data_IF_204055387438
#
_entry.id   IF_204055387438
#
_cell.length_a   1.000
_cell.length_b   1.000
_cell.length_c   1.000
_cell.angle_alpha   90.00
_cell.angle_beta   90.00
_cell.angle_gamma   90.00
#
_symmetry.space_group_name_H-M   'P 1'
#
loop_
_entity.id
_entity.type
_entity.pdbx_description
1 polymer ?
#
# COMPACT_ATOMS: atom_id res chain seq x y z
N UNK A 1 12.62 -14.65 -19.18
CA UNK A 1 12.68 -14.61 -17.45
C UNK A 1 12.00 -15.20 -16.26
N UNK A 2 12.52 -14.88 -15.10
CA UNK A 2 11.64 -15.94 -13.75
C UNK A 2 10.65 -15.46 -13.64
N UNK A 3 10.33 -13.80 -13.54
CA UNK A 3 8.80 -13.73 -13.78
C UNK A 3 7.66 -14.18 -15.08
N UNK A 4 7.89 -14.51 -16.14
CA UNK A 4 7.15 -15.11 -17.60
C UNK A 4 7.42 -16.79 -17.19
N UNK A 5 8.71 -17.48 -16.72
CA UNK A 5 9.09 -18.72 -16.38
C UNK A 5 7.23 -19.23 -15.55
N UNK A 6 7.37 -17.98 -14.25
CA UNK A 6 6.22 -18.62 -13.38
C UNK A 6 5.25 -17.87 -13.06
N UNK A 7 4.79 -17.07 -14.16
CA UNK A 7 3.71 -16.33 -14.22
C UNK A 7 3.36 -15.06 -13.13
N UNK A 8 4.40 -14.47 -12.66
CA UNK A 8 4.34 -13.97 -11.01
C UNK A 8 3.76 -12.18 -11.82
N UNK A 9 3.14 -11.90 -10.85
CA UNK A 9 2.64 -10.67 -10.56
C UNK A 9 3.74 -9.70 -9.49
N UNK A 10 5.05 -8.71 -10.53
CA UNK A 10 5.78 -8.07 -9.48
C UNK A 10 5.43 -7.06 -9.59
N UNK A 11 4.68 -6.40 -7.83
CA UNK A 11 4.90 -4.86 -7.97
C UNK A 11 6.17 -4.39 -7.31
N UNK A 12 5.97 -3.05 -7.09
CA UNK A 12 6.88 -2.14 -6.15
C UNK A 12 6.59 -1.15 -5.94
N UNK A 13 6.40 -0.90 -4.22
CA UNK A 13 6.23 0.38 -3.92
C UNK A 13 7.26 1.63 -3.68
N UNK A 14 6.78 2.81 -3.92
CA UNK A 14 8.18 3.92 -4.41
C UNK A 14 7.63 4.95 -3.89
N UNK A 15 8.56 5.77 -3.35
CA UNK A 15 8.36 7.67 -3.80
C UNK A 15 8.15 7.93 -5.15
N UNK A 16 8.43 7.27 -6.12
CA UNK A 16 8.29 7.24 -7.12
C UNK A 16 9.54 8.81 -8.04
N UNK A 17 9.99 8.72 -7.12
CA UNK A 17 11.64 10.15 -7.55
C UNK A 17 12.61 9.09 -8.58
N UNK A 18 12.42 8.11 -8.68
CA UNK A 18 13.84 7.41 -8.95
C UNK A 18 13.04 6.99 -10.73
N UNK A 19 12.26 7.72 -11.37
CA UNK A 19 11.52 7.81 -12.07
C UNK A 19 12.45 6.92 -13.59
N UNK A 20 13.83 7.30 -14.16
CA UNK A 20 14.12 6.57 -15.19
C UNK A 20 14.16 5.14 -14.89
N UNK A 21 14.70 4.58 -13.76
CA UNK A 21 15.06 3.82 -13.26
C UNK A 21 13.46 2.70 -13.32
N UNK A 22 12.79 3.28 -13.12
CA UNK A 22 11.46 2.66 -13.11
C UNK A 22 10.66 2.45 -14.48
N UNK A 23 11.02 3.51 -15.37
CA UNK A 23 10.64 3.49 -16.73
C UNK A 23 11.44 1.93 -17.54
N UNK A 24 12.72 2.02 -16.97
CA UNK A 24 13.73 1.16 -17.66
C UNK A 24 13.03 -0.14 -16.47
N UNK A 25 13.04 -0.59 -15.97
CA UNK A 25 12.03 -1.95 -15.23
C UNK A 25 11.03 -1.86 -16.04
N UNK A 26 10.33 -1.43 -15.74
CA UNK A 26 8.70 -1.39 -16.76
C UNK A 26 8.90 -2.06 -18.42
N UNK A 27 9.93 -0.89 -19.18
CA UNK A 27 9.72 -1.65 -20.35
C UNK A 27 10.42 -2.87 -20.60
N UNK A 28 11.80 -2.61 -19.83
CA UNK A 28 11.96 -4.71 -19.21
C UNK A 28 10.76 -5.56 -18.86
N UNK A 29 9.77 -4.83 -18.65
CA UNK A 29 8.68 -6.75 -18.45
C UNK A 29 9.53 -6.58 -16.79
N UNK A 30 9.96 -6.38 -15.84
CA UNK A 30 10.29 -6.44 -14.60
C UNK A 30 9.38 -6.28 -13.31
N UNK A 31 8.51 -5.49 -13.42
CA UNK A 31 7.52 -5.12 -12.94
C UNK A 31 6.19 -4.54 -13.97
N UNK A 32 5.16 -4.79 -13.28
CA UNK A 32 3.95 -4.33 -14.15
C UNK A 32 3.13 -3.83 -12.94
N UNK A 33 3.63 -3.51 -12.10
CA UNK A 33 1.97 -2.56 -10.98
C UNK A 33 3.38 -2.07 -10.24
N UNK A 34 3.28 -0.16 -10.27
CA UNK A 34 3.94 0.56 -9.21
C UNK A 34 2.88 1.24 -8.48
N UNK A 35 3.30 0.97 -6.76
CA UNK A 35 2.59 1.91 -5.92
C UNK A 35 2.80 2.83 -5.56
N UNK A 36 2.90 4.29 -5.32
CA UNK A 36 3.73 5.70 -5.25
C UNK A 36 2.85 6.04 -3.63
N UNK A 37 3.65 6.30 -2.81
CA UNK A 37 3.86 6.86 -1.58
C UNK A 37 3.33 8.41 -1.79
N UNK A 38 2.23 8.81 -1.28
CA UNK A 38 1.98 10.41 -1.81
C UNK A 38 0.93 10.60 -0.37
N UNK A 39 1.19 11.89 0.33
CA UNK A 39 0.26 11.85 1.74
C UNK A 39 -0.13 13.50 1.05
N UNK A 40 0.64 14.24 0.59
CA UNK A 40 0.20 15.41 -0.30
C UNK A 40 -0.35 15.74 -1.32
N UNK A 41 -1.31 16.35 -2.11
CA UNK A 41 -1.69 16.86 -3.07
C UNK A 41 -1.00 17.50 -3.62
N UNK A 42 -0.29 18.47 -2.70
CA UNK A 42 -0.15 20.07 -3.22
C UNK A 42 0.64 20.31 -2.02
N UNK A 43 2.00 19.95 -2.32
CA UNK A 43 2.80 20.77 -1.16
C UNK A 43 4.77 20.55 -2.10
N UNK A 44 5.55 21.22 -1.48
CA UNK A 44 6.92 21.08 -1.85
C UNK A 44 7.45 20.14 -1.38
N UNK A 45 7.15 19.46 -0.45
CA UNK A 45 6.75 18.04 -0.25
C UNK A 45 6.14 16.98 -0.52
N UNK A 46 5.95 15.93 -1.32
CA UNK A 46 5.02 14.95 -1.42
C UNK A 46 4.62 13.95 -0.21
N UNK A 47 5.43 13.53 0.61
CA UNK A 47 5.14 13.12 2.20
C UNK A 47 5.24 13.68 3.09
N UNK A 48 4.78 12.96 4.06
CA UNK A 48 5.29 13.62 5.44
C UNK A 48 7.02 13.48 5.83
N UNK A 49 7.50 14.07 5.47
CA UNK A 49 9.02 13.92 5.49
C UNK A 49 9.63 15.19 5.37
N UNK A 50 11.11 15.66 6.21
CA UNK A 50 11.85 16.40 5.95
C UNK A 50 12.73 16.30 4.43
N UNK A 51 12.21 15.34 3.36
CA UNK A 51 13.31 15.36 2.66
C UNK A 51 12.33 14.83 1.28
N UNK A 52 12.03 15.23 0.42
CA UNK A 52 11.72 14.44 -0.80
C UNK A 52 11.68 15.72 -2.24
N UNK A 53 10.45 15.82 -2.81
CA UNK A 53 10.02 16.06 -3.86
C UNK A 53 8.66 16.34 -4.09
N UNK A 54 8.63 18.00 -4.98
CA UNK A 54 6.97 18.07 -4.94
C UNK A 54 5.37 17.31 -5.28
N UNK A 55 4.79 17.46 -4.45
CA UNK A 55 3.84 16.28 -4.99
C UNK A 55 3.32 16.90 -6.40
N UNK A 56 3.21 18.28 -7.25
CA UNK A 56 2.89 18.23 -8.57
C UNK A 56 4.51 17.68 -9.48
N UNK A 57 5.58 17.33 -9.14
CA UNK A 57 6.42 16.45 -9.48
C UNK A 57 6.17 14.79 -9.63
N UNK A 58 5.78 14.45 -8.22
CA UNK A 58 5.34 12.61 -8.17
C UNK A 58 4.07 12.45 -8.99
N UNK A 59 2.82 13.46 -9.43
CA UNK A 59 1.69 13.37 -9.82
C UNK A 59 2.01 13.14 -11.65
N UNK A 60 3.17 14.18 -12.04
CA UNK A 60 3.51 14.03 -13.32
C UNK A 60 4.18 12.70 -13.54
N UNK A 61 4.97 12.50 -12.53
CA UNK A 61 5.69 11.19 -12.89
C UNK A 61 5.24 10.21 -12.67
N UNK A 62 3.43 9.97 -11.74
CA UNK A 62 2.82 8.68 -12.20
C UNK A 62 2.37 8.89 -13.65
N UNK A 63 1.91 10.45 -14.11
CA UNK A 63 1.17 9.71 -15.61
C UNK A 63 1.99 9.85 -16.44
N UNK A 64 3.33 9.65 -16.66
CA UNK A 64 4.66 8.93 -17.01
C UNK A 64 4.78 7.98 -16.99
N UNK A 65 4.71 7.55 -15.79
CA UNK A 65 4.82 5.54 -15.54
C UNK A 65 3.90 5.11 -16.94
N UNK A 66 2.46 6.08 -16.24
CA UNK A 66 1.14 5.20 -16.86
C UNK A 66 1.42 5.11 -18.00
N UNK A 67 1.83 6.16 -18.59
CA UNK A 67 1.80 6.28 -20.59
C UNK A 67 2.35 4.87 -20.61
N UNK A 68 3.56 4.48 -20.32
CA UNK A 68 4.30 3.05 -20.72
C UNK A 68 3.12 1.83 -20.36
N UNK A 69 1.92 2.08 -20.08
CA UNK A 69 1.03 0.67 -19.50
C UNK A 69 1.35 -0.22 -18.42
N UNK A 70 2.05 0.85 -17.35
CA UNK A 70 2.12 -0.06 -15.95
C UNK A 70 0.96 0.55 -15.22
N UNK A 71 -0.30 -0.51 -14.26
CA UNK A 71 -0.91 -0.22 -13.54
C UNK A 71 0.02 0.56 -12.53
N UNK A 72 -0.98 1.72 -12.16
CA UNK A 72 -0.43 2.25 -11.07
C UNK A 72 -1.25 2.82 -10.22
N UNK A 73 -1.05 2.96 -8.86
CA UNK A 73 -2.31 3.47 -7.72
C UNK A 73 -1.27 4.21 -6.37
N UNK A 74 -1.75 4.57 -6.30
CA UNK A 74 -1.55 6.12 -4.78
C UNK A 74 -1.51 5.16 -3.56
N UNK A 75 -0.86 4.99 -2.75
CA UNK A 75 -1.08 4.92 -0.94
C UNK A 75 -0.52 6.53 -0.58
N UNK A 76 -1.77 6.66 0.84
CA UNK A 76 -1.89 7.68 1.12
C UNK A 76 -1.87 7.52 2.42
N UNK A 77 -1.26 8.01 3.78
CA UNK A 77 -1.94 7.96 4.71
C UNK A 77 -2.73 8.94 5.26
N UNK A 78 -3.91 8.48 5.88
CA UNK A 78 -5.02 9.66 6.48
C UNK A 78 -4.35 10.18 8.06
N UNK A 79 -4.30 11.56 7.71
CA UNK A 79 -3.51 12.44 9.20
C UNK A 79 -4.83 13.69 8.97
N UNK A 80 -5.81 13.23 9.34
CA UNK A 80 -7.36 14.24 9.51
C UNK A 80 -7.02 15.45 8.07
N UNK A 81 -6.94 15.19 7.14
CA UNK A 81 -6.88 16.08 6.19
C UNK A 81 -7.42 15.58 5.08
N UNK A 82 -8.89 15.59 5.09
CA UNK A 82 -10.09 15.53 4.64
C UNK A 82 -10.19 16.46 3.20
N UNK A 83 -9.82 17.10 3.41
CA UNK A 83 -9.17 17.93 1.75
C UNK A 83 -8.52 17.65 0.89
N UNK A 84 -7.33 16.84 1.50
CA UNK A 84 -6.56 16.68 1.03
C UNK A 84 -6.61 14.93 0.09
N UNK A 85 -7.34 14.47 1.02
CA UNK A 85 -8.50 13.09 0.81
C UNK A 85 -8.97 13.47 -0.48
N UNK A 86 -9.90 14.39 -0.41
CA UNK A 86 -11.44 15.15 -1.45
C UNK A 86 -10.41 14.97 -3.12
N UNK A 87 -9.31 16.21 -2.74
CA UNK A 87 -8.22 16.56 -4.09
C UNK A 87 -7.70 15.01 -4.65
N UNK A 88 -6.89 14.02 -3.90
CA UNK A 88 -6.21 12.96 -4.15
C UNK A 88 -7.35 12.08 -4.85
N UNK A 89 -8.60 11.88 -4.74
CA UNK A 89 -9.34 11.34 -5.50
C UNK A 89 -10.00 11.35 -6.43
N UNK A 90 -10.37 12.96 -6.01
CA UNK A 90 -11.01 13.63 -7.38
C UNK A 90 -9.63 13.27 -8.45
N UNK A 91 -8.58 13.63 -8.79
CA UNK A 91 -7.34 13.44 -9.25
C UNK A 91 -7.22 12.05 -9.73
N UNK A 92 -7.35 11.26 -8.98
CA UNK A 92 -7.43 9.61 -9.37
C UNK A 92 -8.76 9.04 -10.07
N UNK A 93 -10.01 9.37 -9.76
CA UNK A 93 -10.62 9.45 -10.64
C UNK A 93 -10.74 9.50 -12.24
N UNK A 94 -10.09 11.26 -11.88
CA UNK A 94 -10.00 11.27 -13.37
C UNK A 94 -8.93 10.78 -14.33
N UNK A 95 -7.81 10.71 -13.63
CA UNK A 95 -6.98 9.79 -14.29
C UNK A 95 -6.92 8.59 -14.36
N UNK A 96 -7.58 7.96 -14.08
CA UNK A 96 -7.77 6.59 -13.51
C UNK A 96 -6.81 5.95 -13.14
N UNK A 97 -6.63 6.37 -11.82
CA UNK A 97 -5.63 6.11 -10.85
C UNK A 97 -6.03 5.52 -9.50
N UNK A 98 -6.02 4.43 -9.41
CA UNK A 98 -6.92 4.14 -7.52
C UNK A 98 -5.91 4.51 -6.40
N UNK A 99 -6.53 4.98 -6.01
CA UNK A 99 -6.40 5.41 -4.19
C UNK A 99 -6.61 4.71 -3.01
N UNK A 100 -5.32 3.89 -2.13
CA UNK A 100 -5.36 3.24 -1.48
C UNK A 100 -5.23 4.24 0.27
N UNK A 101 -5.99 4.66 0.69
CA UNK A 101 -5.79 5.40 1.87
C UNK A 101 -5.92 4.45 3.22
N UNK A 102 -4.56 4.97 4.11
CA UNK A 102 -4.14 4.35 5.07
C UNK A 102 -4.40 4.59 6.18
N UNK A 103 -5.12 3.95 7.43
CA UNK A 103 -5.44 4.58 8.65
C UNK A 103 -3.72 4.76 9.45
N UNK A 104 -3.68 5.78 10.00
CA UNK A 104 -2.50 6.00 10.49
C UNK A 104 -2.27 4.74 11.69
N UNK A 105 -1.14 3.66 12.14
CA UNK A 105 -1.13 3.10 12.66
C UNK A 105 -0.30 3.77 14.11
N UNK A 106 -0.92 3.49 15.03
CA UNK A 106 -0.22 3.89 16.21
C UNK A 106 -0.03 2.36 17.13
N UNK A 107 1.06 2.20 18.30
CA UNK A 107 1.39 1.36 19.18
C UNK A 107 0.17 1.17 20.45
N UNK A 108 -0.65 2.15 20.58
CA UNK A 108 -1.56 1.99 21.47
C UNK A 108 -3.04 1.04 20.82
N UNK A 109 -2.95 -0.37 21.88
CA UNK A 109 -3.97 -1.43 21.35
C UNK A 109 -5.36 -0.18 21.56
N UNK A 110 -6.22 -0.29 20.59
CA UNK A 110 -7.59 -0.02 20.50
C UNK A 110 -8.60 -0.80 20.72
N UNK A 111 -9.48 -0.24 20.07
CA UNK A 111 -10.99 -1.58 20.54
C UNK A 111 -11.24 -1.38 18.96
N UNK A 112 -11.25 -0.23 18.50
CA UNK A 112 -11.85 0.00 17.18
C UNK A 112 -11.27 0.58 16.03
N UNK A 113 -11.19 1.03 14.72
CA UNK A 113 -11.17 1.94 13.61
C UNK A 113 -11.21 3.39 14.19
N UNK A 114 -10.80 4.07 13.99
CA UNK A 114 -10.47 5.55 14.51
C UNK A 114 -11.87 6.22 13.65
N UNK A 115 -12.41 7.09 14.68
CA UNK A 115 -14.01 8.01 14.31
C UNK A 115 -13.57 8.61 13.35
N UNK A 116 -12.47 9.09 12.95
CA UNK A 116 -12.12 10.31 12.68
C UNK A 116 -11.68 9.44 10.75
N UNK A 117 -11.17 8.21 10.53
CA UNK A 117 -11.14 7.52 9.48
C UNK A 117 -12.28 7.23 9.04
N UNK A 118 -13.39 6.06 9.90
CA UNK A 118 -14.76 6.08 9.40
C UNK A 118 -15.40 7.42 9.10
N UNK A 119 -15.32 8.46 9.39
CA UNK A 119 -16.21 9.54 8.75
C UNK A 119 -15.40 10.38 7.72
N UNK A 120 -14.53 9.96 7.70
CA UNK A 120 -13.26 10.46 6.29
C UNK A 120 -14.09 9.70 5.24
N UNK A 121 -14.15 8.33 5.44
CA UNK A 121 -14.45 7.16 4.21
C UNK A 121 -16.13 7.63 4.24
N UNK A 122 -17.12 7.54 5.25
CA UNK A 122 -18.40 7.99 4.72
C UNK A 122 -18.57 9.09 4.43
N UNK A 123 -18.02 10.34 3.94
CA UNK A 123 -18.07 11.36 3.69
C UNK A 123 -17.30 11.07 2.07
N UNK A 124 -16.51 10.52 1.57
CA UNK A 124 -15.56 10.26 0.13
C UNK A 124 -16.90 9.12 -0.52
N UNK A 125 -17.38 8.07 0.31
CA UNK A 125 -18.39 7.43 -0.61
C UNK A 125 -19.76 8.33 -0.83
N UNK A 126 -20.12 8.93 0.11
CA UNK A 126 -21.22 10.08 0.00
C UNK A 126 -20.98 10.90 -1.15
N UNK A 127 -20.14 11.67 -0.93
CA UNK A 127 -19.52 12.67 -2.18
C UNK A 127 -19.58 12.16 -3.27
N UNK A 128 -18.84 10.82 -3.39
CA UNK A 128 -18.20 10.91 -4.91
C UNK A 128 -19.51 9.61 -5.50
N UNK A 129 -20.50 8.99 -4.79
CA UNK A 129 -21.63 8.34 -4.87
C UNK A 129 -21.05 6.79 -5.22
N UNK A 130 -20.20 6.21 -4.45
CA UNK A 130 -19.34 5.47 -4.45
C UNK A 130 -19.91 4.31 -3.59
N UNK A 131 -20.39 2.88 -4.67
CA UNK A 131 -20.68 1.64 -4.65
C UNK A 131 -19.24 1.05 -4.41
N UNK A 132 -20.22 0.07 -2.61
CA UNK A 132 -18.45 -0.30 -1.69
C UNK A 132 -18.92 -1.93 -1.74
N UNK A 133 -17.46 -2.31 -1.43
CA UNK A 133 -17.69 -3.87 -1.38
C UNK A 133 -16.74 -3.97 0.22
N UNK A 134 -16.52 -5.09 0.83
CA UNK A 134 -15.98 -5.56 1.86
C UNK A 134 -15.58 -6.85 1.51
N UNK A 135 -13.91 -6.79 1.51
CA UNK A 135 -13.24 -8.35 1.16
C UNK A 135 -13.09 -9.03 2.54
N UNK A 136 -12.52 -9.93 2.12
CA UNK A 136 -11.97 -11.54 3.65
C UNK A 136 -11.07 -10.86 4.02
N UNK A 137 -10.88 -9.77 3.82
CA UNK A 137 -9.52 -9.31 4.58
C UNK A 137 -10.22 -7.81 5.26
N UNK A 138 -11.47 -7.68 5.76
CA UNK A 138 -12.20 -6.49 6.33
C UNK A 138 -12.09 -5.14 5.58
N UNK A 139 -11.11 -4.88 4.73
CA UNK A 139 -10.55 -3.98 3.28
C UNK A 139 -11.99 -3.41 2.85
N UNK A 140 -12.30 -2.15 2.57
CA UNK A 140 -13.61 -1.16 2.25
C UNK A 140 -13.08 -0.96 0.94
N UNK A 141 -13.59 -1.32 -0.47
CA UNK A 141 -13.33 -0.98 -1.73
C UNK A 141 -14.51 -0.03 -1.81
N UNK A 142 -14.30 1.49 -2.63
CA UNK A 142 -15.12 1.96 -3.14
C UNK A 142 -14.89 1.58 -4.82
N UNK A 143 -16.49 1.88 -5.46
CA UNK A 143 -16.41 1.56 -7.52
C UNK A 143 -17.28 2.42 -8.05
N UNK A 144 -16.81 2.86 -9.23
CA UNK A 144 -17.56 3.83 -10.23
C UNK A 144 -17.35 3.12 -11.43
N UNK A 145 -18.90 2.61 -11.92
CA UNK A 145 -19.05 1.77 -12.84
C UNK A 145 -18.24 0.58 -12.74
N UNK A 146 -17.85 -0.25 -12.02
CA UNK A 146 -17.24 -1.33 -11.90
C UNK A 146 -15.80 -1.30 -11.77
N UNK A 147 -15.21 -0.08 -11.81
CA UNK A 147 -13.80 0.28 -12.00
C UNK A 147 -13.71 0.75 -10.34
N UNK A 148 -12.63 -0.41 -9.85
CA UNK A 148 -12.13 0.28 -8.40
C UNK A 148 -11.05 1.51 -8.03
N UNK A 149 -11.92 2.65 -7.54
CA UNK A 149 -11.01 3.74 -7.56
C UNK A 149 -10.38 4.23 -6.10
N UNK A 150 -10.77 3.49 -5.16
CA UNK A 150 -10.42 3.74 -4.16
C UNK A 150 -10.59 2.57 -2.72
N UNK A 151 -9.56 2.56 -1.94
CA UNK A 151 -9.77 1.49 -1.07
C UNK A 151 -9.37 1.91 0.34
N UNK A 152 -10.12 1.24 1.52
CA UNK A 152 -9.68 2.18 2.48
C UNK A 152 -9.26 0.97 3.58
N UNK A 153 -8.07 0.90 3.98
CA UNK A 153 -7.48 0.41 4.66
C UNK A 153 -7.33 0.43 6.23
N UNK A 154 -7.83 -0.17 7.11
CA UNK A 154 -8.33 0.34 8.75
C UNK A 154 -6.56 -0.32 8.92
N UNK A 155 -6.39 -0.04 10.04
CA UNK A 155 -5.35 -0.54 10.78
C UNK A 155 -5.63 -2.12 11.23
N UNK A 156 -5.21 -3.02 10.89
CA UNK A 156 -5.05 -4.14 11.64
C UNK A 156 -4.12 -4.21 12.98
N UNK A 157 -3.13 -3.79 13.01
CA UNK A 157 -1.91 -3.61 14.08
C UNK A 157 -2.69 -2.74 14.98
N UNK A 158 -3.03 -1.75 14.52
CA UNK A 158 -4.22 -0.89 15.79
C UNK A 158 -5.24 -1.60 16.71
N UNK A 159 -6.15 -2.30 15.93
CA UNK A 159 -7.02 -3.07 16.58
C UNK A 159 -6.71 -4.83 17.30
N UNK A 160 -5.27 -5.17 16.45
CA UNK A 160 -5.05 -6.29 16.97
C UNK A 160 -5.65 -7.66 16.18
N UNK A 161 -5.88 -7.08 14.95
CA UNK A 161 -6.39 -7.85 14.16
C UNK A 161 -5.17 -8.89 13.42
N UNK A 162 -4.21 -9.40 14.05
CA UNK A 162 -3.05 -10.41 13.74
C UNK A 162 -2.94 -11.24 13.23
N UNK A 163 -4.57 -12.22 13.26
CA UNK A 163 -4.40 -13.39 12.54
C UNK A 163 -4.96 -13.01 11.18
N UNK A 164 -5.41 -12.16 10.75
CA UNK A 164 -5.67 -11.26 9.45
C UNK A 164 -4.47 -10.98 8.85
N UNK A 165 -3.63 -9.97 9.48
CA UNK A 165 -2.59 -9.35 8.90
C UNK A 165 -1.00 -10.75 8.64
N UNK A 166 -1.41 -11.60 9.23
CA UNK A 166 -0.30 -12.99 9.12
C UNK A 166 -0.64 -13.27 7.80
N UNK A 167 -1.76 -13.65 6.86
CA UNK A 167 -2.03 -13.93 6.17
C UNK A 167 -1.80 -13.20 4.97
N UNK A 168 -1.86 -11.60 4.96
CA UNK A 168 -1.62 -10.96 3.83
C UNK A 168 -0.22 -10.99 3.50
N UNK A 169 0.69 -10.94 4.36
CA UNK A 169 2.28 -10.85 3.29
C UNK A 169 3.09 -11.85 4.40
N UNK A 170 3.93 -12.66 3.34
CA UNK A 170 5.45 -13.23 3.58
C UNK A 170 6.63 -11.51 3.49
N UNK A 171 6.91 -10.93 4.73
CA UNK A 171 7.88 -10.37 4.78
C UNK A 171 9.46 -10.89 4.69
N UNK A 172 9.98 -10.81 3.90
CA UNK A 172 11.61 -10.40 3.97
C UNK A 172 12.38 -9.44 4.26
N UNK A 173 13.31 -8.93 4.95
CA UNK A 173 13.73 -7.69 5.37
C UNK A 173 15.50 -7.84 4.28
N UNK A 174 15.84 -6.54 3.89
CA UNK A 174 16.55 -6.20 3.49
C UNK A 174 18.17 -7.16 3.80
N UNK A 175 17.85 -7.83 5.25
CA UNK A 175 18.96 -7.95 5.68
C UNK A 175 18.90 -9.62 5.81
N UNK A 176 17.70 -10.18 4.68
CA UNK A 176 17.46 -11.48 4.77
C UNK A 176 17.20 -11.92 5.73
N UNK A 177 16.27 -11.44 6.72
CA UNK A 177 14.95 -11.79 7.62
C UNK A 177 13.57 -12.54 7.05
N UNK A 178 13.41 -13.55 7.74
CA UNK A 178 12.05 -13.59 7.39
C UNK A 178 10.72 -13.11 8.60
N UNK A 179 10.20 -12.25 8.58
CA UNK A 179 9.64 -11.37 9.75
C UNK A 179 8.02 -11.23 9.59
N UNK A 180 7.24 -11.88 10.42
CA UNK A 180 5.77 -12.25 10.30
C UNK A 180 5.53 -11.07 10.95
N UNK A 181 5.83 -9.63 12.00
CA UNK A 181 5.21 -8.35 12.21
C UNK A 181 6.17 -7.74 11.89
N UNK A 182 5.55 -6.60 11.52
CA UNK A 182 6.46 -5.26 11.60
C UNK A 182 7.25 -4.72 12.64
N UNK A 183 6.66 -4.96 13.66
CA UNK A 183 6.77 -4.12 14.89
C UNK A 183 7.49 -5.40 16.03
N UNK A 184 7.88 -6.28 15.64
CA UNK A 184 8.53 -7.71 16.61
C UNK A 184 9.38 -8.00 15.80
N UNK A 185 10.88 -8.24 16.46
CA UNK A 185 11.55 -8.82 15.51
C UNK A 185 11.99 -10.48 16.56
N UNK A 186 11.37 -11.07 17.80
CA UNK A 186 11.74 -11.55 18.77
C UNK A 186 11.85 -13.19 17.48
N UNK A 187 11.09 -13.28 16.79
CA UNK A 187 11.28 -14.37 16.00
C UNK A 187 11.28 -14.28 14.61
N UNK A 188 12.25 -13.58 13.97
CA UNK A 188 12.84 -13.22 12.77
C UNK A 188 13.57 -14.59 12.58
N UNK A 189 13.62 -14.93 11.43
CA UNK A 189 13.95 -15.90 10.54
C UNK A 189 14.95 -15.89 9.89
N UNK A 190 16.20 -16.34 9.87
CA UNK A 190 17.02 -15.56 9.39
C UNK A 190 17.47 -17.19 7.92
N UNK A 191 16.92 -16.37 7.10
CA UNK A 191 17.29 -16.43 5.14
C UNK A 191 18.51 -16.71 4.25
N UNK A 192 19.27 -16.07 4.84
CA UNK A 192 20.97 -16.55 3.77
C UNK A 192 21.20 -17.32 3.89
N UNK A 193 21.07 -18.67 4.79
CA UNK A 193 21.32 -19.88 4.18
C UNK A 193 21.00 -21.07 3.23
N UNK A 194 21.68 -22.05 3.24
CA UNK A 194 21.04 -23.17 2.49
C UNK A 194 19.30 -23.98 3.04
N UNK A 195 18.85 -23.41 3.79
CA UNK A 195 18.21 -24.06 4.60
C UNK A 195 16.36 -22.94 4.36
N UNK A 196 16.88 -22.07 3.26
CA UNK A 196 15.39 -21.37 2.94
C UNK A 196 14.12 -22.03 2.86
N UNK A 197 14.06 -23.32 2.48
CA UNK A 197 12.53 -24.19 2.11
C UNK A 197 12.10 -24.04 3.45
N UNK A 198 13.25 -24.92 4.82
CA UNK A 198 12.42 -25.46 5.95
C UNK A 198 12.30 -23.94 6.68
N UNK A 199 13.40 -23.23 6.44
CA UNK A 199 12.91 -21.61 7.58
C UNK A 199 11.46 -20.70 7.13
N UNK A 200 11.52 -21.19 5.51
CA UNK A 200 10.13 -20.97 4.94
C UNK A 200 8.51 -21.53 5.38
N UNK A 201 8.86 -22.59 5.50
CA UNK A 201 8.15 -23.85 6.11
C UNK A 201 7.69 -23.58 7.88
N UNK A 202 9.10 -23.24 8.22
CA UNK A 202 8.49 -22.74 9.72
C UNK A 202 7.73 -21.45 9.74
N UNK A 203 8.35 -20.69 9.27
CA UNK A 203 7.55 -19.13 8.83
C UNK A 203 5.90 -19.50 8.84
N UNK A 204 5.28 -20.21 7.94
CA UNK A 204 3.95 -20.54 7.35
C UNK A 204 3.23 -20.94 8.43
N UNK A 205 3.99 -22.39 9.15
CA UNK A 205 3.59 -22.87 10.43
C UNK A 205 2.96 -22.91 11.77
N UNK A 206 4.67 -21.81 12.11
CA UNK A 206 4.40 -21.03 13.43
C UNK A 206 3.24 -19.93 13.45
N UNK A 207 2.41 -19.89 14.72
CA UNK A 207 1.59 -19.02 14.80
C UNK A 207 2.41 -18.21 15.33
N UNK A 208 2.09 -16.57 14.84
CA UNK A 208 2.81 -15.21 14.64
C UNK A 208 2.31 -14.96 16.42
N UNK A 209 3.63 -14.77 17.39
CA UNK A 209 3.74 -14.28 18.24
C UNK A 209 3.64 -12.48 18.72
N UNK A 210 2.52 -11.68 19.13
CA UNK A 210 1.89 -10.83 19.14
C UNK A 210 1.67 -10.53 20.49
N UNK A 211 2.67 -8.92 20.79
CA UNK A 211 2.45 -8.67 21.84
C UNK A 211 1.44 -7.41 21.94
#
# INVERSE_FOLDING_TARGET
>A
MISEKYNLDIGINTNCIEIEKLIYMIKHKWINRVIVGLDYFDKDISKNSPVGVSSKQILDNILKIKSFGCDVSISSVYNDDLENKIKMLEWGIEHEVRIKILEIVNYKKEKNTSKEFLKMEKILQNKFKLSYKKDSYNEISGYIDNRKVVTFFHSHCKIRECDICKQIHLRITANGKMKQCMYNDEDDIDVKNMQFKENLKKYIERPAKFY
#
